data_IF_588088355768
#
_entry.id   IF_588088355768
#
_cell.length_a   1.000
_cell.length_b   1.000
_cell.length_c   1.000
_cell.angle_alpha   90.00
_cell.angle_beta   90.00
_cell.angle_gamma   90.00
#
_symmetry.space_group_name_H-M   'P 1'
#
loop_
_entity.id
_entity.type
_entity.pdbx_description
1 polymer ?
#
# COMPACT_ATOMS: atom_id res chain seq x y z
N UNK A 1 -24.96 7.55 -8.01
CA UNK A 1 -24.67 6.66 -8.20
C UNK A 1 -22.97 6.24 -7.21
N UNK A 2 -23.36 4.56 -6.68
CA UNK A 2 -21.76 4.10 -6.33
C UNK A 2 -20.63 4.25 -7.07
N UNK A 3 -19.60 4.91 -7.40
CA UNK A 3 -18.65 5.02 -7.76
C UNK A 3 -17.71 3.80 -7.26
N UNK A 4 -16.91 3.20 -8.20
CA UNK A 4 -16.26 2.30 -7.92
C UNK A 4 -14.65 2.90 -7.67
N UNK A 5 -13.64 1.98 -6.63
CA UNK A 5 -12.86 2.47 -6.01
C UNK A 5 -11.72 1.84 -6.01
N UNK A 6 -11.09 2.12 -7.08
CA UNK A 6 -9.90 1.50 -7.39
C UNK A 6 -8.52 1.63 -6.49
N UNK A 7 -7.41 0.63 -6.64
CA UNK A 7 -6.89 0.47 -5.63
C UNK A 7 -6.40 1.05 -4.27
N UNK A 8 -7.85 0.50 -3.55
CA UNK A 8 -7.80 0.08 -2.26
C UNK A 8 -7.57 -1.54 -2.01
N UNK A 9 -7.05 -1.40 -0.71
CA UNK A 9 -6.20 -2.86 -0.23
C UNK A 9 -7.18 -3.63 0.53
N UNK A 10 -7.94 -4.59 -0.09
CA UNK A 10 -9.03 -5.75 0.60
C UNK A 10 -7.64 -6.90 0.81
N UNK A 11 -7.80 -7.08 1.99
CA UNK A 11 -7.13 -8.41 2.52
C UNK A 11 -8.20 -9.03 3.66
N UNK A 12 -7.76 -10.42 3.95
CA UNK A 12 -8.47 -11.67 4.81
C UNK A 12 -7.75 -11.93 5.98
N UNK A 13 -8.31 -11.33 7.41
CA UNK A 13 -7.67 -12.01 8.62
C UNK A 13 -7.67 -13.36 8.89
N UNK A 14 -7.69 -14.25 8.37
CA UNK A 14 -7.81 -15.63 9.15
C UNK A 14 -8.24 -16.34 10.17
N UNK A 15 -8.95 -17.50 10.38
CA UNK A 15 -9.27 -17.58 11.93
C UNK A 15 -7.58 -18.06 12.19
N UNK A 16 -7.03 -17.91 13.82
CA UNK A 16 -6.32 -18.08 14.21
C UNK A 16 -5.75 -19.55 14.38
N UNK A 17 -6.67 -20.55 14.20
CA UNK A 17 -6.06 -21.99 14.22
C UNK A 17 -5.36 -21.89 12.66
N UNK A 18 -5.80 -21.18 12.03
CA UNK A 18 -5.54 -21.49 10.43
C UNK A 18 -3.97 -20.79 9.80
N UNK A 19 -3.00 -22.30 9.66
CA UNK A 19 -2.45 -22.02 9.08
C UNK A 19 -2.00 -22.27 7.79
N UNK A 20 -1.66 -20.82 7.02
CA UNK A 20 -1.17 -20.20 5.35
C UNK A 20 -0.39 -20.17 4.69
N UNK A 21 -0.02 -20.60 3.47
CA UNK A 21 1.29 -20.97 3.06
C UNK A 21 1.95 -19.38 2.87
N UNK A 22 2.91 -18.94 3.14
CA UNK A 22 3.36 -17.42 3.29
C UNK A 22 3.73 -17.06 1.83
N UNK A 23 2.62 -15.78 1.55
CA UNK A 23 3.34 -15.13 0.19
C UNK A 23 4.71 -14.23 0.87
N UNK A 24 5.44 -14.96 0.00
CA UNK A 24 7.10 -14.22 0.19
C UNK A 24 7.77 -13.16 -0.92
N UNK A 25 6.87 -13.50 -1.92
CA UNK A 25 7.36 -12.49 -3.22
C UNK A 25 7.64 -11.00 -2.47
N UNK A 26 9.11 -11.04 -3.36
CA UNK A 26 9.34 -9.32 -3.50
C UNK A 26 8.53 -8.13 -4.00
N UNK A 27 8.30 -7.21 -2.84
CA UNK A 27 7.24 -6.26 -3.94
C UNK A 27 8.37 -5.10 -4.20
N UNK A 28 8.02 -3.95 -5.21
CA UNK A 28 8.70 -3.18 -5.57
C UNK A 28 8.07 -2.18 -5.55
N UNK A 29 8.59 -1.01 -4.63
CA UNK A 29 8.74 0.49 -4.68
C UNK A 29 9.84 1.24 -5.44
N UNK A 30 9.44 1.87 -6.46
CA UNK A 30 10.23 2.58 -7.51
C UNK A 30 9.71 4.25 -6.96
N UNK A 31 10.52 4.73 -7.55
CA UNK A 31 11.30 6.16 -7.40
C UNK A 31 10.71 6.85 -8.91
N UNK A 32 9.65 7.56 -9.27
CA UNK A 32 9.61 7.67 -10.47
C UNK A 32 8.91 9.27 -10.67
N UNK A 33 9.00 9.75 -11.58
CA UNK A 33 8.68 11.18 -12.01
C UNK A 33 8.14 12.03 -10.31
N UNK A 34 9.57 11.87 -9.76
CA UNK A 34 9.95 12.52 -8.20
C UNK A 34 8.58 12.27 -7.18
N UNK A 35 7.66 11.08 -7.63
CA UNK A 35 6.87 10.02 -6.89
C UNK A 35 7.21 8.53 -6.41
N UNK A 36 6.44 8.12 -5.30
CA UNK A 36 6.53 6.44 -5.38
C UNK A 36 5.49 5.97 -6.57
N UNK A 37 5.97 4.83 -7.09
CA UNK A 37 5.29 4.23 -8.00
C UNK A 37 5.35 2.74 -6.92
N UNK A 38 4.42 1.77 -7.06
CA UNK A 38 3.21 2.59 -6.79
C UNK A 38 2.80 3.20 -5.68
N UNK A 39 1.88 4.23 -5.48
CA UNK A 39 1.73 4.66 -4.01
C UNK A 39 1.45 4.25 -3.31
N UNK A 40 0.60 2.76 -2.85
CA UNK A 40 0.44 2.08 -1.93
C UNK A 40 0.90 0.42 -2.45
N UNK A 41 1.92 -0.12 -1.68
CA UNK A 41 2.68 -1.07 -1.81
C UNK A 41 2.46 -2.06 -0.68
N UNK A 42 1.87 -3.37 -1.33
CA UNK A 42 1.32 -4.31 0.12
C UNK A 42 2.21 -5.37 -0.12
N UNK A 43 2.78 -5.66 0.80
CA UNK A 43 3.00 -7.35 1.37
C UNK A 43 2.74 -8.05 2.55
N UNK A 44 3.29 -9.20 3.08
CA UNK A 44 3.28 -9.96 4.35
C UNK A 44 4.75 -9.76 4.89
N UNK A 45 4.49 -9.57 6.42
CA UNK A 45 5.48 -9.51 6.91
C UNK A 45 6.53 -10.27 6.39
N UNK A 46 8.25 -10.28 6.18
CA UNK A 46 8.97 -11.03 6.33
C UNK A 46 9.27 -11.33 5.30
N UNK A 47 8.57 -10.54 4.20
CA UNK A 47 8.89 -10.64 2.60
C UNK A 47 9.75 -9.63 2.51
N UNK A 48 10.41 -9.42 1.01
CA UNK A 48 11.63 -8.55 0.95
C UNK A 48 10.94 -7.15 0.04
N UNK A 49 11.53 -6.05 0.46
CA UNK A 49 10.96 -5.07 -0.76
C UNK A 49 12.52 -4.75 -1.76
N UNK A 50 12.19 -4.38 -2.94
CA UNK A 50 12.83 -3.65 -3.90
C UNK A 50 12.76 -2.44 -4.11
N UNK A 51 13.55 -1.52 -3.42
CA UNK A 51 13.13 0.08 -3.56
C UNK A 51 14.10 0.15 -4.85
N UNK A 52 13.77 0.71 -6.14
CA UNK A 52 14.38 1.34 -7.17
C UNK A 52 13.86 2.49 -7.32
N UNK A 53 15.39 3.02 -8.00
CA UNK A 53 15.49 4.62 -8.50
C UNK A 53 15.26 4.74 -10.22
N UNK A 54 14.36 5.39 -10.59
CA UNK A 54 14.44 5.01 -12.17
C UNK A 54 14.05 6.47 -12.24
N UNK A 55 14.48 7.76 -11.52
CA UNK A 55 14.56 8.89 -11.86
C UNK A 55 16.07 9.42 -12.39
N UNK A 56 16.52 10.44 -12.42
CA UNK A 56 18.07 10.77 -12.92
C UNK A 56 18.61 11.85 -11.89
N UNK A 57 17.74 11.40 -10.54
CA UNK A 57 18.07 12.46 -9.68
C UNK A 57 18.43 11.72 -8.58
N UNK A 58 19.26 11.52 -7.14
CA UNK A 58 19.02 10.75 -6.16
C UNK A 58 18.50 10.98 -5.35
N UNK A 59 17.58 10.21 -4.64
CA UNK A 59 16.30 10.43 -3.40
C UNK A 59 16.81 10.11 -2.08
N UNK A 60 16.40 10.22 -1.20
CA UNK A 60 16.59 9.97 0.21
C UNK A 60 15.66 10.14 0.55
N UNK A 61 14.75 8.58 0.73
CA UNK A 61 13.91 8.28 1.34
C UNK A 61 13.93 7.42 3.11
N UNK A 62 12.84 7.98 3.82
CA UNK A 62 12.67 7.47 5.02
C UNK A 62 11.33 7.22 4.92
N UNK A 63 11.40 6.13 6.55
CA UNK A 63 10.09 5.98 7.37
C UNK A 63 10.15 6.55 8.56
N UNK A 64 9.88 7.35 9.11
CA UNK A 64 10.51 7.99 10.41
C UNK A 64 9.65 7.40 12.05
N UNK A 65 8.79 6.45 12.09
CA UNK A 65 8.07 5.98 12.80
C UNK A 65 8.08 4.76 12.78
N UNK A 66 7.47 4.18 14.31
CA UNK A 66 7.63 3.04 14.29
C UNK A 66 8.62 1.53 13.87
N UNK A 67 8.50 0.53 14.25
CA UNK A 67 9.26 -0.52 13.96
C UNK A 67 10.34 -1.34 13.06
N UNK A 68 9.56 -0.37 11.82
CA UNK A 68 9.85 -0.21 10.45
C UNK A 68 10.39 0.16 10.15
N UNK A 69 11.38 1.52 10.65
CA UNK A 69 11.56 3.21 10.46
C UNK A 69 13.13 2.39 9.58
N UNK A 70 13.11 3.52 8.26
CA UNK A 70 14.42 3.65 7.41
C UNK A 70 14.54 4.84 7.45
N UNK A 71 16.17 5.16 7.00
CA UNK A 71 16.49 6.25 6.19
C UNK A 71 17.59 5.71 5.61
N UNK A 72 17.16 5.90 3.86
CA UNK A 72 18.94 5.73 3.22
C UNK A 72 18.72 6.89 1.93
N UNK A 73 19.66 6.98 1.32
CA UNK A 73 19.63 7.18 -0.16
C UNK A 73 19.99 6.32 -1.51
N UNK A 74 19.15 6.49 -2.70
CA UNK A 74 19.34 5.69 -3.65
C UNK A 74 19.84 6.56 -4.86
N UNK A 75 20.64 6.16 -5.35
CA UNK A 75 21.02 7.25 -6.53
C UNK A 75 20.54 6.87 -7.50
N UNK A 76 20.37 7.71 -8.96
CA UNK A 76 19.78 7.67 -10.07
C UNK A 76 20.24 6.13 -10.95
N UNK A 77 18.89 5.32 -11.13
CA UNK A 77 19.02 3.91 -11.94
C UNK A 77 19.98 3.04 -10.93
N UNK A 78 19.92 3.66 -9.56
CA UNK A 78 19.74 1.84 -8.35
C UNK A 78 18.94 1.28 -7.86
N UNK A 79 19.05 0.41 -7.31
CA UNK A 79 18.11 -0.15 -6.45
C UNK A 79 18.88 -0.65 -4.85
N UNK A 80 17.89 -0.99 -4.19
CA UNK A 80 18.21 -1.25 -3.20
C UNK A 80 17.28 -2.52 -2.12
N UNK A 81 17.91 -3.48 -1.85
CA UNK A 81 16.82 -4.85 -1.61
C UNK A 81 16.95 -4.49 -0.34
N UNK A 82 15.58 -4.74 0.86
CA UNK A 82 15.08 -4.63 2.21
C UNK A 82 14.74 -5.83 2.85
N UNK A 83 15.39 -6.28 4.25
CA UNK A 83 14.50 -7.79 4.01
C UNK A 83 14.00 -8.06 5.83
N UNK A 84 13.96 -6.69 6.13
CA UNK A 84 14.00 -6.55 7.32
C UNK A 84 12.37 -5.96 7.83
N UNK A 85 11.52 -5.85 7.28
CA UNK A 85 10.34 -6.12 7.87
C UNK A 85 9.14 -6.92 8.60
N UNK A 86 9.56 -6.84 9.66
CA UNK A 86 9.26 -7.83 10.85
C UNK A 86 7.92 -7.59 11.17
N UNK A 87 7.39 -6.23 11.19
CA UNK A 87 6.08 -6.03 12.14
C UNK A 87 5.23 -5.52 10.82
N UNK A 88 3.82 -6.11 11.03
CA UNK A 88 2.84 -5.38 10.48
C UNK A 88 2.21 -4.25 10.93
N UNK A 89 1.83 -3.07 9.55
CA UNK A 89 1.78 -2.13 10.00
C UNK A 89 1.88 -1.24 8.67
N UNK A 90 0.99 -0.21 8.82
CA UNK A 90 1.48 0.85 7.64
C UNK A 90 2.45 1.86 7.80
N UNK A 91 3.50 1.55 6.72
CA UNK A 91 5.33 1.93 6.99
C UNK A 91 4.62 3.37 5.72
N UNK A 92 4.67 4.88 6.38
CA UNK A 92 4.32 5.85 5.61
C UNK A 92 6.12 6.22 5.08
N UNK A 93 5.94 6.09 3.93
CA UNK A 93 7.37 6.79 3.36
C UNK A 93 7.40 8.17 2.68
N UNK A 94 8.56 8.70 2.73
CA UNK A 94 8.58 10.03 2.25
C UNK A 94 9.79 10.41 2.23
N UNK A 95 10.27 11.57 0.74
CA UNK A 95 11.26 11.90 0.85
C UNK A 95 12.05 13.03 1.30
N UNK A 96 13.18 13.26 1.85
CA UNK A 96 13.85 14.30 2.24
C UNK A 96 14.33 15.62 1.15
N UNK A 97 13.75 15.50 -0.10
CA UNK A 97 14.93 15.77 -0.97
C UNK A 97 13.40 16.79 -1.83
N UNK A 98 12.10 16.21 -2.10
CA UNK A 98 10.97 16.64 -2.53
C UNK A 98 9.87 16.53 -1.45
N UNK A 99 9.72 17.34 -1.03
CA UNK A 99 8.46 17.16 0.31
C UNK A 99 6.88 16.88 -0.35
N UNK A 100 6.71 16.77 -1.32
CA UNK A 100 5.63 16.41 -1.94
C UNK A 100 5.59 14.80 -2.20
N UNK A 101 6.84 14.07 -2.05
CA UNK A 101 7.07 12.47 -2.42
C UNK A 101 6.87 12.26 -1.18
N UNK A 102 5.34 11.40 -0.95
CA UNK A 102 5.37 10.39 -0.32
C UNK A 102 4.57 9.22 -0.56
N UNK A 103 4.08 8.02 -0.32
CA UNK A 103 3.87 6.58 -0.32
C UNK A 103 3.52 5.86 0.58
N UNK A 104 2.66 4.55 0.58
CA UNK A 104 2.71 3.12 1.83
C UNK A 104 3.12 2.22 1.34
N UNK A 105 3.86 1.54 2.25
CA UNK A 105 3.66 0.37 2.39
C UNK A 105 3.51 -0.29 3.23
N UNK A 106 1.99 -1.45 2.90
CA UNK A 106 1.40 -2.08 4.27
C UNK A 106 1.95 -3.04 4.07
N UNK A 107 2.15 -3.57 5.56
CA UNK A 107 2.52 -4.68 5.82
C UNK A 107 1.67 -5.61 6.48
N UNK A 108 1.35 -6.80 5.61
CA UNK A 108 -0.07 -7.64 6.48
C UNK A 108 0.70 -9.20 7.04
N UNK A 109 0.37 -9.01 8.00
CA UNK A 109 0.05 -10.55 8.87
C UNK A 109 -0.22 -11.70 7.97
N UNK A 110 -1.26 -11.60 7.10
CA UNK A 110 -1.94 -12.23 5.87
C UNK A 110 -1.43 -12.19 5.05
N UNK A 111 -1.08 -13.70 4.13
CA UNK A 111 -0.84 -13.70 2.81
C UNK A 111 -2.25 -13.44 1.77
N UNK A 112 -3.30 -12.99 2.32
CA UNK A 112 -4.58 -13.25 1.34
C UNK A 112 -5.02 -11.15 1.50
N UNK A 113 -4.26 -10.82 0.34
CA UNK A 113 -4.31 -9.23 0.13
C UNK A 113 -4.21 -9.35 -1.10
N UNK A 114 -4.76 -8.05 -1.92
CA UNK A 114 -5.26 -7.93 -3.40
C UNK A 114 -6.03 -6.35 -2.91
N UNK A 115 -5.57 -5.66 -4.27
CA UNK A 115 -5.64 -4.53 -4.01
C UNK A 115 -7.01 -4.22 -5.62
N UNK A 116 -8.13 -3.34 -5.24
CA UNK A 116 -8.89 -3.09 -6.25
C UNK A 116 -8.88 -2.91 -7.48
N UNK A 117 -9.52 -3.45 -8.31
CA UNK A 117 -9.45 -3.15 -9.86
C UNK A 117 -10.16 -1.41 -10.08
N UNK A 118 -10.30 -1.30 -11.25
CA UNK A 118 -10.93 0.11 -12.38
C UNK A 118 -12.30 -0.23 -11.89
N UNK A 119 -12.89 -1.35 -11.59
CA UNK A 119 -13.94 -1.70 -11.28
C UNK A 119 -14.39 -1.48 -9.98
N UNK A 120 -13.28 -1.26 -8.93
CA UNK A 120 -13.46 -1.65 -7.36
C UNK A 120 -13.57 -3.08 -6.95
N UNK A 121 -13.30 -4.04 -7.87
CA UNK A 121 -13.40 -5.42 -7.34
C UNK A 121 -11.98 -6.08 -6.78
N UNK A 122 -12.08 -6.52 -5.88
CA UNK A 122 -11.13 -7.65 -5.32
C UNK A 122 -11.27 -9.14 -5.24
N UNK A 123 -10.67 -10.04 -6.06
CA UNK A 123 -10.99 -11.41 -5.96
C UNK A 123 -9.60 -12.63 -4.93
N UNK A 124 -10.32 -13.21 -4.54
CA UNK A 124 -9.56 -13.94 -3.31
C UNK A 124 -10.11 -15.36 -3.46
N UNK A 125 -9.07 -16.44 -3.45
CA UNK A 125 -9.21 -17.68 -3.83
C UNK A 125 -9.37 -18.79 -2.42
N UNK A 126 -10.62 -18.48 -1.59
CA UNK A 126 -10.32 -19.03 0.23
C UNK A 126 -10.83 -20.36 -0.06
N UNK A 127 -9.54 -21.21 0.20
CA UNK A 127 -9.68 -22.86 0.10
C UNK A 127 -10.26 -23.79 1.46
N UNK A 128 -9.78 -22.36 2.53
CA UNK A 128 -9.98 -23.46 4.24
C UNK A 128 -11.66 -22.07 4.29
N UNK A 129 -12.51 -23.13 4.66
CA UNK A 129 -13.78 -22.84 5.22
C UNK A 129 -13.47 -21.84 6.90
N UNK A 130 -13.99 -21.13 7.03
CA UNK A 130 -14.07 -20.68 8.67
C UNK A 130 -14.64 -18.76 8.57
N UNK A 131 -14.38 -18.28 9.64
CA UNK A 131 -14.42 -17.54 9.68
C UNK A 131 -13.50 -16.01 9.46
N UNK A 132 -13.52 -15.46 8.92
CA UNK A 132 -12.43 -14.71 8.44
C UNK A 132 -13.05 -13.08 8.87
N UNK A 133 -12.36 -12.34 9.32
CA UNK A 133 -12.13 -10.56 9.23
C UNK A 133 -11.87 -10.27 8.14
N UNK A 134 -13.42 -9.42 6.60
CA UNK A 134 -12.57 -9.20 5.59
C UNK A 134 -12.61 -7.33 5.74
N UNK A 135 -11.17 -7.14 5.45
CA UNK A 135 -10.66 -5.95 5.54
C UNK A 135 -10.51 -4.91 4.30
N UNK A 136 -11.23 -3.69 4.93
CA UNK A 136 -10.24 -2.81 3.67
C UNK A 136 -9.97 -1.90 4.11
N UNK A 137 -8.70 -1.12 3.78
CA UNK A 137 -7.85 -0.09 4.19
C UNK A 137 -7.41 0.41 3.16
N UNK A 138 -7.16 1.89 3.28
CA UNK A 138 -6.71 2.92 2.03
C UNK A 138 -6.06 4.03 3.30
N UNK A 139 -4.93 4.88 2.78
CA UNK A 139 -4.35 5.89 3.89
C UNK A 139 -4.94 7.09 4.17
N UNK A 140 -6.47 7.10 2.38
CA UNK A 140 -7.30 8.09 2.76
C UNK A 140 -8.46 7.81 3.21
N UNK A 141 -8.37 6.28 4.30
CA UNK A 141 -9.92 6.36 4.50
C UNK A 141 -10.50 7.19 6.35
N UNK A 142 -10.95 8.05 6.48
CA UNK A 142 -11.58 8.40 7.08
C UNK A 142 -12.29 7.60 8.70
N UNK A 143 -11.60 6.59 8.73
CA UNK A 143 -12.11 5.71 10.28
C UNK A 143 -10.75 5.25 10.60
N UNK A 144 -11.05 5.05 11.90
CA UNK A 144 -9.99 4.34 12.78
C UNK A 144 -9.23 3.47 12.31
N UNK A 145 -7.61 3.40 12.45
CA UNK A 145 -6.82 3.06 11.83
C UNK A 145 -6.95 2.51 10.12
N UNK A 146 -7.58 3.50 9.53
CA UNK A 146 -7.70 3.98 7.80
C UNK A 146 -8.31 2.57 7.72
N UNK A 147 -9.16 1.48 8.57
CA UNK A 147 -9.45 0.57 7.86
C UNK A 147 -11.32 0.37 8.44
N UNK A 148 -12.03 -0.56 7.22
CA UNK A 148 -13.67 -1.27 8.08
C UNK A 148 -13.38 -2.23 7.77
N UNK A 149 -13.50 -3.26 8.83
CA UNK A 149 -13.93 -4.74 8.70
C UNK A 149 -15.27 -5.18 8.83
N UNK A 150 -15.42 -6.67 8.83
CA UNK A 150 -16.45 -7.06 8.22
C UNK A 150 -16.28 -8.43 8.67
N UNK A 151 -16.71 -9.55 9.79
CA UNK A 151 -17.09 -10.51 10.10
C UNK A 151 -17.40 -11.14 8.89
N UNK A 152 -17.45 -12.22 7.95
CA UNK A 152 -17.45 -13.27 6.61
C UNK A 152 -17.52 -14.74 7.36
N UNK A 153 -18.69 -15.66 7.08
CA UNK A 153 -18.11 -17.11 7.75
C UNK A 153 -18.28 -17.28 5.86
N UNK A 154 -16.65 -18.03 5.81
CA UNK A 154 -17.03 -18.43 3.81
C UNK A 154 -16.79 -19.93 4.39
N UNK A 155 -18.18 -20.48 3.79
CA UNK A 155 -18.20 -21.78 3.74
C UNK A 155 -18.35 -22.72 2.51
N UNK A 156 -18.51 -21.42 1.05
CA UNK A 156 -18.65 -21.48 -0.53
C UNK A 156 -18.26 -20.53 -0.97
N UNK A 157 -17.99 -20.45 -2.19
CA UNK A 157 -17.79 -18.76 -2.80
C UNK A 157 -18.98 -17.94 -2.47
N UNK A 158 -18.40 -17.12 -2.27
CA UNK A 158 -19.27 -15.61 -1.21
C UNK A 158 -18.75 -13.98 -2.23
N UNK A 159 -19.89 -13.57 -2.57
CA UNK A 159 -19.72 -11.92 -3.45
C UNK A 159 -19.86 -11.48 -2.48
N UNK A 160 -18.92 -10.26 -1.43
CA UNK A 160 -18.95 -9.49 -1.02
C UNK A 160 -19.28 -8.13 -1.23
N UNK A 161 -20.03 -6.97 -0.90
CA UNK A 161 -20.35 -5.69 -1.47
C UNK A 161 -19.89 -4.79 -0.09
N UNK A 162 -18.73 -3.54 -0.16
CA UNK A 162 -18.74 -3.26 1.14
C UNK A 162 -18.63 -1.67 0.73
N UNK A 163 -19.63 -1.08 1.36
CA UNK A 163 -20.15 0.49 0.99
C UNK A 163 -19.47 1.20 1.80
N UNK A 164 -18.14 2.51 1.43
CA UNK A 164 -18.25 3.20 2.17
C UNK A 164 -18.91 4.61 2.73
N UNK A 165 -19.13 4.77 4.55
CA UNK A 165 -19.94 5.53 4.58
C UNK A 165 -19.64 6.57 4.36
N UNK A 166 -18.09 7.12 4.08
CA UNK A 166 -17.78 8.61 3.68
C UNK A 166 -16.77 8.10 2.25
N UNK A 167 -16.36 9.36 1.62
CA UNK A 167 -15.77 9.29 0.91
C UNK A 167 -14.41 9.22 1.30
N UNK A 168 -13.35 8.77 0.31
CA UNK A 168 -11.63 8.67 0.77
C UNK A 168 -11.61 10.42 0.68
N UNK A 169 -10.28 10.38 2.00
CA UNK A 169 -10.12 11.94 1.50
C UNK A 169 -8.87 12.30 0.26
N UNK A 170 -8.61 13.13 0.17
CA UNK A 170 -8.32 13.30 -1.24
C UNK A 170 -6.38 12.61 -1.40
N UNK A 171 -6.02 12.52 -2.29
CA UNK A 171 -4.61 11.77 -2.19
C UNK A 171 -3.80 13.16 -2.34
N UNK A 172 -2.87 13.09 -1.64
CA UNK A 172 -1.66 14.33 -1.56
C UNK A 172 -1.36 14.26 -3.30
N UNK A 173 -1.20 15.81 -3.49
CA UNK A 173 -0.80 16.10 -4.87
C UNK A 173 0.78 15.36 -4.89
N UNK A 174 1.37 14.64 -5.94
CA UNK A 174 2.77 14.26 -5.82
C UNK A 174 3.48 15.17 -6.94
N UNK A 175 3.54 16.39 -6.74
CA UNK A 175 4.18 17.16 -7.63
C UNK A 175 4.61 18.20 -7.08
N UNK A 176 5.56 18.73 -7.94
CA UNK A 176 6.01 20.04 -7.30
C UNK A 176 5.49 21.49 -7.45
N UNK A 177 5.08 21.87 -6.34
CA UNK A 177 3.81 23.37 -6.53
C UNK A 177 4.59 24.85 -6.79
N UNK A 178 6.26 24.80 -6.92
CA UNK A 178 7.21 25.70 -6.83
C UNK A 178 7.49 25.35 -8.69
N UNK A 179 7.22 24.49 -9.21
CA UNK A 179 7.08 24.49 -10.66
C UNK A 179 6.41 25.51 -11.49
N UNK A 180 5.74 25.92 -11.06
CA UNK A 180 4.72 27.00 -11.44
C UNK A 180 5.90 27.94 -13.09
N UNK A 181 5.44 27.50 -14.35
CA UNK A 181 5.23 28.36 -15.00
C UNK A 181 6.36 29.54 -15.34
N UNK A 182 7.83 29.21 -15.35
CA UNK A 182 9.05 30.05 -15.55
C UNK A 182 9.30 29.96 -16.84
N UNK A 183 8.59 29.26 -17.58
CA UNK A 183 8.87 28.87 -19.11
C UNK A 183 7.80 29.53 -20.30
N UNK A 184 6.45 30.15 -19.95
CA UNK A 184 5.12 30.57 -20.57
C UNK A 184 5.70 32.11 -21.33
N UNK A 185 6.68 33.04 -20.48
CA UNK A 185 6.61 34.24 -20.60
C UNK A 185 8.00 34.82 -21.13
N UNK A 186 8.49 33.70 -22.17
CA UNK A 186 9.57 34.27 -23.25
C UNK A 186 9.41 33.92 -24.67
#
# INVERSE_FOLDING_TARGET
>A
MDKPLPNVVVYLEPPVSLSLPPRQEPVEVIQADKAFAPYIAVMQKGASVKFKNDDDITHHIYSPVGDNKFAFKISAGQERMKHDFQHAGDVVMGCNIHDWMSGHLLILETPYFAKTNEQGNAVFDVKDKGQYQVVVWHPQMLEKDNRIAQSVNFEQSKKLSIKLTKPLAELPNQVNEDDFDFLSDY
#
